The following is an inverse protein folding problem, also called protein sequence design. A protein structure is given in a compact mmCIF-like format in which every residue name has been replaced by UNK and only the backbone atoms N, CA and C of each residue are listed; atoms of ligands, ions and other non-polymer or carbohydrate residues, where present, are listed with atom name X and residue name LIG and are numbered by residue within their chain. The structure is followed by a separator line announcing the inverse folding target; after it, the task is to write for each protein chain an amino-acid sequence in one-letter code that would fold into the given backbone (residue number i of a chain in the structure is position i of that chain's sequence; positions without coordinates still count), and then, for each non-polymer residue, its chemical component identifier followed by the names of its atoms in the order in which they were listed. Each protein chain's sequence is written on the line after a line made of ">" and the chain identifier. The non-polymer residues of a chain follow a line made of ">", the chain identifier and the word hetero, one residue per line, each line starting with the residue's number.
data_IF_445364980352
#
_entry.id   IF_445364980352
#
_cell.length_a   1.000
_cell.length_b   1.000
_cell.length_c   1.000
_cell.angle_alpha   90.00
_cell.angle_beta   90.00
_cell.angle_gamma   90.00
#
_symmetry.space_group_name_H-M   'P 1'
#
loop_
_entity.id
_entity.type
_entity.pdbx_description
1 polymer ?
#
# COMPACT_ATOMS: atom_id res chain seq x y z
N UNK A 1 -1.17 -9.86 12.52
CA UNK A 1 -0.52 -8.31 11.33
C UNK A 1 -1.23 -8.54 10.17
N UNK A 2 -1.85 -7.58 9.38
CA UNK A 2 -2.56 -8.08 8.44
C UNK A 2 -2.07 -7.61 7.35
N UNK A 3 -1.32 -7.69 6.35
CA UNK A 3 -1.55 -6.74 4.96
C UNK A 3 -2.15 -6.80 4.01
N UNK A 4 -2.75 -5.85 3.73
CA UNK A 4 -3.82 -5.33 2.83
C UNK A 4 -3.89 -4.32 1.48
N UNK A 5 -4.41 -4.94 0.21
CA UNK A 5 -3.65 -3.97 -0.43
C UNK A 5 -4.02 -4.62 -1.99
N UNK A 6 -3.41 -4.31 -3.13
CA UNK A 6 -3.29 -4.52 -4.60
C UNK A 6 -2.28 -5.26 -4.90
N UNK A 7 -1.96 -5.62 -5.94
CA UNK A 7 -1.09 -6.27 -6.72
C UNK A 7 0.55 -6.31 -6.12
N UNK A 8 0.62 -5.12 -5.87
CA UNK A 8 1.99 -4.79 -4.95
C UNK A 8 2.10 -5.74 -3.40
N UNK A 9 1.29 -5.74 -2.77
CA UNK A 9 1.14 -6.39 -1.51
C UNK A 9 0.37 -8.24 -2.17
N UNK A 10 -0.25 -8.86 -2.78
CA UNK A 10 -0.45 -10.04 -4.10
C UNK A 10 0.90 -10.30 -3.61
N UNK A 11 1.43 -9.88 -4.71
CA UNK A 11 2.95 -10.18 -5.14
C UNK A 11 4.37 -10.51 -4.34
N UNK A 12 4.36 -10.05 -3.06
CA UNK A 12 5.09 -10.21 -2.12
C UNK A 12 5.13 -11.37 -2.00
N UNK A 13 5.88 -12.50 -1.81
CA UNK A 13 6.04 -13.64 -1.61
C UNK A 13 5.38 -14.91 -2.28
N UNK A 14 4.80 -14.59 -3.63
CA UNK A 14 3.58 -15.04 -3.38
C UNK A 14 3.37 -15.15 -5.27
N UNK A 15 4.50 -14.07 -5.87
CA UNK A 15 4.42 -13.87 -7.22
C UNK A 15 5.41 -15.20 -7.84
N UNK A 16 5.53 -16.02 -8.42
CA UNK A 16 6.60 -16.59 -9.09
C UNK A 16 7.88 -15.52 -10.04
N UNK A 17 8.71 -16.08 -10.17
CA UNK A 17 10.00 -14.92 -10.75
C UNK A 17 10.30 -13.98 -9.26
N UNK A 18 9.57 -13.80 -8.06
CA UNK A 18 9.70 -12.63 -7.64
C UNK A 18 11.18 -13.15 -6.98
N UNK A 19 11.03 -13.87 -6.30
CA UNK A 19 12.28 -14.84 -5.41
C UNK A 19 12.30 -14.02 -3.86
N UNK A 20 10.82 -13.10 -3.74
CA UNK A 20 10.81 -12.68 -2.39
C UNK A 20 10.24 -13.28 -1.36
N UNK A 21 10.56 -13.48 -0.22
CA UNK A 21 9.81 -14.00 1.00
C UNK A 21 9.30 -13.17 1.28
N UNK A 22 8.10 -13.61 2.31
CA UNK A 22 7.08 -12.56 2.85
C UNK A 22 7.07 -12.86 4.41
N UNK A 23 7.71 -12.15 5.00
CA UNK A 23 8.28 -12.18 6.06
C UNK A 23 8.33 -13.74 7.20
N UNK A 24 9.23 -14.61 6.87
CA UNK A 24 9.76 -15.58 7.55
C UNK A 24 9.63 -16.16 8.96
N UNK A 25 8.36 -16.74 9.24
CA UNK A 25 8.32 -16.83 10.90
C UNK A 25 7.22 -16.30 11.73
N UNK A 26 6.79 -15.16 10.94
CA UNK A 26 6.26 -13.96 11.43
C UNK A 26 4.80 -14.16 11.21
N UNK A 27 3.94 -13.90 12.13
CA UNK A 27 2.33 -14.48 12.46
C UNK A 27 1.50 -12.99 11.85
N UNK A 28 2.06 -13.05 9.86
CA UNK A 28 1.19 -11.95 9.30
C UNK A 28 1.10 -12.55 8.02
N UNK A 29 -0.41 -12.12 7.56
CA UNK A 29 -1.16 -12.71 6.79
C UNK A 29 -1.58 -11.52 5.41
N UNK A 30 -1.27 -12.28 4.80
CA UNK A 30 -1.00 -11.31 2.97
C UNK A 30 -2.46 -11.42 2.59
N UNK A 31 -3.39 -10.48 2.59
CA UNK A 31 -4.55 -9.86 2.25
C UNK A 31 -4.73 -8.69 0.37
N UNK A 32 -3.61 -8.76 0.20
CA UNK A 32 -3.42 -8.42 -1.44
C UNK A 32 -4.33 -8.98 -2.21
N UNK A 33 -4.86 -7.91 -3.21
CA UNK A 33 -5.70 -9.07 -4.43
C UNK A 33 -5.15 -7.50 -5.43
N UNK A 34 -4.51 -8.36 -6.88
CA UNK A 34 -4.13 -7.69 -7.79
C UNK A 34 -5.08 -7.02 -8.31
N UNK A 35 -4.59 -5.96 -8.80
CA UNK A 35 -5.91 -4.65 -10.11
C UNK A 35 -7.06 -4.21 -9.11
N UNK A 36 -6.91 -4.50 -7.72
CA UNK A 36 -7.92 -3.07 -6.72
C UNK A 36 -7.40 -2.38 -6.71
N UNK A 37 -8.90 -1.65 -6.21
CA UNK A 37 -9.08 -0.22 -6.00
C UNK A 37 -9.45 0.28 -4.72
N UNK A 38 -9.46 1.12 -4.40
CA UNK A 38 -9.46 1.61 -2.87
C UNK A 38 -11.33 1.39 -2.49
N UNK A 39 -11.91 1.90 -3.30
CA UNK A 39 -13.96 0.99 -3.46
C UNK A 39 -13.72 -0.26 -3.24
N UNK A 40 -13.04 -1.13 -4.06
CA UNK A 40 -13.04 -2.43 -3.88
C UNK A 40 -12.83 -3.19 -2.35
N UNK A 41 -11.68 -2.88 -2.13
CA UNK A 41 -11.23 -2.70 -0.69
C UNK A 41 -12.13 -1.99 0.18
N UNK A 42 -12.66 -1.39 0.23
CA UNK A 42 -13.62 -1.28 1.29
C UNK A 42 -14.76 -2.38 1.79
N UNK A 43 -15.00 -2.38 0.19
CA UNK A 43 -16.44 -4.19 0.34
C UNK A 43 -15.95 -5.04 1.10
N UNK A 44 -14.60 -5.20 0.52
CA UNK A 44 -14.29 -6.72 1.79
C UNK A 44 -13.36 -6.12 2.77
N UNK A 45 -13.10 -5.16 3.14
CA UNK A 45 -12.53 -5.35 4.85
C UNK A 45 -13.15 -5.87 5.48
N UNK A 46 -14.30 -6.16 5.96
CA UNK A 46 -14.33 -6.83 7.20
C UNK A 46 -14.26 -8.30 7.24
N UNK A 47 -14.71 -9.41 5.81
CA UNK A 47 -13.82 -10.52 5.78
C UNK A 47 -12.19 -10.30 5.84
N UNK A 48 -11.86 -9.92 5.51
CA UNK A 48 -10.39 -9.77 4.84
C UNK A 48 -9.56 -8.79 5.80
N UNK A 49 -9.83 -8.26 6.95
CA UNK A 49 -9.40 -7.61 7.79
C UNK A 49 -9.85 -7.74 9.32
N UNK A 50 -11.02 -7.64 9.46
CA UNK A 50 -12.11 -7.37 10.42
C UNK A 50 -12.11 -8.99 11.22
N UNK A 51 -12.76 -9.83 10.82
CA UNK A 51 -13.25 -11.33 10.87
C UNK A 51 -11.60 -11.88 10.83
N UNK A 52 -10.90 -11.32 10.98
CA UNK A 52 -9.22 -12.36 11.13
C UNK A 52 -9.13 -11.20 12.61
N UNK A 53 -9.58 -10.62 13.27
CA UNK A 53 -8.97 -10.37 14.32
C UNK A 53 -7.60 -9.89 14.68
N UNK A 54 -7.30 -9.17 13.86
CA UNK A 54 -5.35 -8.92 13.69
C UNK A 54 -5.34 -7.77 14.40
N UNK A 55 -3.81 -7.58 15.91
CA UNK A 55 -3.73 -6.29 16.00
C UNK A 55 -3.50 -5.16 15.63
N UNK A 56 -2.71 -5.20 14.02
CA UNK A 56 -3.05 -3.62 13.36
C UNK A 56 -3.29 -4.36 11.75
N UNK A 57 -4.30 -3.82 10.82
CA UNK A 57 -3.52 -3.85 9.50
C UNK A 57 -2.81 -2.50 9.01
N UNK A 58 -1.83 -2.96 7.87
CA UNK A 58 -1.12 -2.02 7.02
C UNK A 58 -1.82 -2.02 6.00
N UNK A 59 -2.52 -0.95 5.43
CA UNK A 59 -2.80 -0.54 4.25
C UNK A 59 -2.00 -0.13 2.81
N UNK A 60 -1.47 -0.55 1.58
CA UNK A 60 -0.86 -0.05 0.52
C UNK A 60 -1.85 -0.55 -0.62
N UNK A 61 -2.73 1.05 -0.59
CA UNK A 61 -3.55 0.92 -1.85
C UNK A 61 -3.16 2.52 -2.35
N UNK A 62 -4.13 2.74 -4.17
CA UNK A 62 -3.96 4.05 -4.61
C UNK A 62 -3.68 4.05 -5.70
N UNK A 63 -2.57 2.94 -6.65
CA UNK A 63 -2.19 3.19 -7.41
C UNK A 63 -3.50 2.72 -8.83
N UNK A 64 -4.01 1.86 -8.12
CA UNK A 64 -4.68 1.66 -9.19
C UNK A 64 -6.63 2.57 -9.18
N UNK A 65 -6.38 3.14 -8.51
CA UNK A 65 -7.32 4.13 -8.06
C UNK A 65 -6.72 5.71 -9.29
N UNK A 66 -5.32 5.67 -9.31
CA UNK A 66 -4.88 6.92 -10.06
C UNK A 66 -4.98 6.22 -11.73
N UNK A 67 -4.71 4.79 -11.56
CA UNK A 67 -4.83 4.18 -13.07
C UNK A 67 -6.57 4.74 -13.89
N UNK A 68 -7.30 4.58 -12.64
CA UNK A 68 -8.44 4.19 -13.26
C UNK A 68 -9.19 2.75 -13.60
N UNK A 69 -8.86 1.96 -13.09
CA UNK A 69 -9.01 0.69 -12.97
C UNK A 69 -10.83 0.14 -12.83
N UNK A 70 -11.19 0.93 -11.88
CA UNK A 70 -12.61 1.03 -11.61
C UNK A 70 -13.39 2.31 -12.47
N UNK A 71 -12.90 2.74 -13.08
CA UNK A 71 -13.56 4.12 -13.87
C UNK A 71 -12.70 4.85 -12.98
N UNK A 72 -12.94 6.58 -13.36
CA UNK A 72 -12.18 7.76 -13.36
C UNK A 72 -12.82 8.18 -11.68
N UNK A 73 -11.19 8.22 -11.00
CA UNK A 73 -11.65 8.85 -9.50
C UNK A 73 -10.86 9.97 -9.37
N UNK A 74 -11.70 10.64 -8.51
CA UNK A 74 -10.88 11.63 -8.19
C UNK A 74 -9.91 11.53 -6.66
N UNK A 75 -8.79 12.54 -6.54
CA UNK A 75 -8.67 12.28 -4.96
C UNK A 75 -9.10 12.41 -3.96
N UNK A 76 -9.97 13.01 -3.48
CA UNK A 76 -10.91 12.86 -2.75
C UNK A 76 -11.70 11.25 -2.68
N UNK A 77 -11.83 11.06 -3.36
CA UNK A 77 -12.75 9.68 -3.23
C UNK A 77 -11.42 9.07 -2.84
N UNK A 78 -10.43 9.04 -2.91
CA UNK A 78 -9.64 7.83 -2.57
C UNK A 78 -9.45 8.02 -1.46
N UNK A 79 -9.10 9.73 -0.64
CA UNK A 79 -8.67 9.37 0.31
C UNK A 79 -10.25 9.13 1.31
N UNK A 80 -11.32 9.36 0.99
CA UNK A 80 -12.68 9.32 1.75
C UNK A 80 -12.56 7.65 2.04
N UNK A 81 -12.87 6.65 0.75
CA UNK A 81 -11.90 5.18 0.92
C UNK A 81 -11.06 4.65 2.30
N UNK A 82 -9.85 5.53 1.67
CA UNK A 82 -8.42 5.48 3.61
C UNK A 82 -9.05 5.57 4.38
N UNK A 83 -10.02 6.92 4.80
CA UNK A 83 -10.71 7.44 5.91
C UNK A 83 -11.75 6.04 6.05
N UNK A 84 -12.55 5.39 5.68
CA UNK A 84 -13.31 4.74 5.57
C UNK A 84 -12.80 3.08 6.43
N UNK A 85 -11.31 2.97 5.75
CA UNK A 85 -11.08 1.76 6.31
C UNK A 85 -10.53 1.71 7.45
N UNK A 86 -9.82 3.17 7.85
CA UNK A 86 -8.78 3.76 9.03
C UNK A 86 -10.24 3.45 9.93
N UNK A 87 -11.77 3.79 9.79
CA UNK A 87 -12.86 4.24 11.33
C UNK A 87 -12.99 3.09 11.17
N UNK A 88 -13.00 2.06 10.12
CA UNK A 88 -13.40 0.85 10.06
C UNK A 88 -12.77 -0.22 11.24
N UNK A 89 -10.86 -0.14 10.89
CA UNK A 89 -10.23 -0.98 11.67
C UNK A 89 -10.48 -0.34 13.24
N UNK A 90 -10.70 1.16 13.35
CA UNK A 90 -10.40 1.94 14.79
C UNK A 90 -11.52 1.17 15.22
N UNK A 91 -12.57 0.82 14.77
CA UNK A 91 -13.97 0.87 15.28
C UNK A 91 -14.16 -0.54 16.07
N UNK A 92 -13.26 -1.31 15.33
CA UNK A 92 -13.10 -2.52 15.85
C UNK A 92 -11.74 -3.28 16.52
N UNK A 93 -10.98 -1.75 17.17
CA UNK A 93 -9.98 -2.06 17.87
C UNK A 93 -8.59 -2.09 17.48
N UNK A 94 -8.69 -2.24 15.70
CA UNK A 94 -7.39 -2.25 15.36
C UNK A 94 -6.17 -1.21 14.67
N UNK A 95 -4.87 -1.22 15.09
CA UNK A 95 -4.18 -0.05 14.60
C UNK A 95 -3.72 -0.07 13.46
N UNK A 96 -3.65 1.08 13.32
CA UNK A 96 -3.87 1.34 11.60
C UNK A 96 -2.60 1.60 11.03
N UNK A 97 -1.53 1.48 10.01
CA UNK A 97 -0.52 1.50 9.49
C UNK A 97 -1.24 2.03 7.69
N UNK A 98 -0.85 3.40 7.79
CA UNK A 98 -0.93 3.48 6.31
C UNK A 98 0.57 3.48 5.55
N UNK A 99 0.54 2.93 4.39
CA UNK A 99 1.72 3.03 3.61
C UNK A 99 1.54 3.79 2.61
N UNK A 100 2.62 4.72 2.03
CA UNK A 100 2.45 5.42 0.85
C UNK A 100 2.44 4.70 -0.40
N UNK A 101 1.92 4.93 -1.10
CA UNK A 101 2.08 4.70 -2.72
C UNK A 101 3.14 4.48 -3.17
N UNK A 102 3.43 3.51 -3.79
CA UNK A 102 4.96 3.07 -3.95
C UNK A 102 5.13 3.88 -5.61
N UNK A 103 6.60 4.97 -5.92
CA UNK A 103 6.78 5.16 -7.03
C UNK A 103 6.10 4.85 -8.08
N UNK A 104 5.82 5.39 -9.08
CA UNK A 104 5.92 5.28 -10.92
C UNK A 104 5.78 6.16 -11.51
N UNK A 105 6.57 6.13 -12.31
CA UNK A 105 6.53 7.35 -13.62
C UNK A 105 5.14 7.53 -14.45
N UNK A 106 5.04 6.31 -14.97
CA UNK A 106 4.00 5.81 -15.79
C UNK A 106 3.28 4.11 -15.61
N UNK A 107 2.34 4.37 -15.99
CA UNK A 107 1.89 2.35 -15.29
C UNK A 107 1.90 2.20 -17.22
N UNK A 108 2.30 1.04 -17.06
CA UNK A 108 2.36 -0.15 -18.58
C UNK A 108 0.96 -0.47 -19.14
N UNK A 109 0.58 -0.69 -18.47
CA UNK A 109 -0.99 -0.80 -18.82
C UNK A 109 -1.91 0.60 -19.34
N UNK A 110 -1.76 1.79 -18.93
CA UNK A 110 -2.39 2.88 -19.20
C UNK A 110 -1.39 4.26 -19.39
N UNK A 111 -1.04 4.77 -20.37
CA UNK A 111 0.11 5.04 -20.36
C UNK A 111 -0.64 6.84 -20.38
N UNK A 112 0.30 7.45 -19.75
CA UNK A 112 0.14 9.31 -19.85
C UNK A 112 -1.04 9.40 -18.84
N UNK A 113 -1.13 8.75 -17.85
CA UNK A 113 -1.58 8.74 -16.77
C UNK A 113 -1.13 10.11 -15.78
N UNK A 114 -0.04 10.21 -16.00
CA UNK A 114 0.99 11.12 -15.42
C UNK A 114 1.05 10.78 -13.36
N UNK A 115 1.18 9.38 -13.10
CA UNK A 115 0.83 8.84 -11.94
C UNK A 115 1.78 9.75 -11.14
N UNK A 116 3.29 10.48 -11.41
CA UNK A 116 4.12 10.32 -10.37
C UNK A 116 3.80 12.16 -9.18
N UNK A 117 2.89 12.81 -9.95
CA UNK A 117 2.57 13.81 -9.00
C UNK A 117 1.35 13.54 -8.16
N UNK A 118 0.55 12.52 -8.52
CA UNK A 118 -0.61 12.67 -8.12
C UNK A 118 -0.48 11.62 -6.69
N UNK A 119 0.78 11.06 -6.91
CA UNK A 119 1.04 10.06 -6.20
C UNK A 119 1.43 10.91 -5.01
N UNK A 120 2.66 11.52 -5.31
CA UNK A 120 3.02 12.52 -4.41
C UNK A 120 2.13 13.07 -3.43
N UNK A 121 1.10 13.74 -3.99
CA UNK A 121 0.05 14.63 -3.65
C UNK A 121 -0.84 13.53 -2.46
N UNK A 122 -1.20 12.21 -2.80
CA UNK A 122 -1.95 11.50 -2.20
C UNK A 122 -0.93 10.97 -1.11
N UNK A 123 0.73 10.77 -1.03
CA UNK A 123 1.24 10.41 -0.09
C UNK A 123 1.09 11.59 0.96
N UNK A 124 1.89 12.92 0.72
CA UNK A 124 1.46 14.37 1.60
C UNK A 124 0.41 13.68 2.47
N UNK A 125 -1.22 13.98 1.92
CA UNK A 125 -2.09 13.76 2.21
C UNK A 125 -2.24 13.07 3.37
N UNK A 126 -2.12 11.76 3.29
CA UNK A 126 -1.87 10.39 3.59
C UNK A 126 -0.79 10.42 4.97
N UNK A 127 0.65 11.46 5.06
CA UNK A 127 1.43 11.68 6.12
C UNK A 127 0.78 12.19 7.20
N UNK A 128 -0.42 13.44 6.45
CA UNK A 128 -0.69 14.53 7.44
C UNK A 128 -1.95 14.28 8.39
N UNK A 129 -2.59 12.70 7.64
CA UNK A 129 -4.51 12.26 7.79
C UNK A 129 -3.40 10.83 9.30
N UNK A 130 -2.64 10.42 8.55
CA UNK A 130 -1.86 9.38 9.60
C UNK A 130 -1.50 10.66 11.03
N UNK A 131 -0.79 11.60 11.08
CA UNK A 131 -0.39 12.51 12.28
C UNK A 131 -1.44 13.25 12.77
N UNK A 132 -2.52 13.66 12.36
CA UNK A 132 -3.63 13.87 12.98
C UNK A 132 -4.48 13.18 13.89
N UNK A 133 -4.58 12.09 12.97
CA UNK A 133 -5.38 10.85 13.68
C UNK A 133 -4.50 10.18 14.66
N UNK A 134 -3.15 10.00 14.76
CA UNK A 134 -2.07 9.12 15.60
C UNK A 134 -2.03 7.63 14.83
N UNK A 135 -2.05 7.28 13.63
CA UNK A 135 -1.92 6.56 12.84
C UNK A 135 -0.66 6.60 12.21
N UNK A 136 -0.15 5.13 11.93
CA UNK A 136 1.67 4.99 11.96
C UNK A 136 1.45 5.26 10.06
N UNK A 137 2.01 6.16 9.54
CA UNK A 137 2.55 6.47 8.12
C UNK A 137 4.05 5.35 7.89
N UNK A 138 3.79 4.78 6.92
CA UNK A 138 4.33 3.81 6.36
C UNK A 138 5.55 4.15 5.48
N UNK A 139 6.54 4.59 4.95
CA UNK A 139 6.80 5.48 4.13
C UNK A 139 7.95 4.80 2.98
N UNK A 140 7.40 3.58 2.04
CA UNK A 140 8.03 3.06 1.65
C UNK A 140 8.73 4.08 0.00
N UNK A 141 7.84 5.01 -0.48
CA UNK A 141 8.10 5.92 -1.09
C UNK A 141 9.07 6.59 -1.17
N UNK A 142 9.73 6.79 -0.58
CA UNK A 142 11.58 7.65 -0.08
C UNK A 142 12.14 6.66 -0.59
N UNK A 143 12.55 5.83 0.25
CA UNK A 143 13.27 4.52 -0.17
C UNK A 143 13.36 4.07 -1.61
N UNK A 144 12.02 4.01 -2.08
CA UNK A 144 11.74 3.38 -3.72
C UNK A 144 12.19 4.29 -4.99
N UNK A 145 12.15 5.56 -4.57
CA UNK A 145 11.93 6.87 -5.98
C UNK A 145 13.21 7.01 -6.12
N UNK A 146 13.26 7.08 -7.83
CA UNK A 146 14.17 8.11 -8.29
C UNK A 146 13.72 9.41 -8.20
N UNK A 147 14.83 10.06 -8.80
CA UNK A 147 14.83 11.60 -9.09
C UNK A 147 13.47 12.11 -10.21
N UNK A 148 12.85 11.13 -10.78
CA UNK A 148 11.79 11.66 -11.79
C UNK A 148 10.49 10.99 -11.14
N UNK A 149 10.58 10.73 -9.89
CA UNK A 149 9.20 9.85 -9.39
C UNK A 149 9.19 8.44 -9.63
N UNK A 150 9.97 7.99 -10.31
CA UNK A 150 9.58 6.86 -11.15
C UNK A 150 10.47 5.75 -9.64
N UNK A 151 9.92 4.42 -10.06
CA UNK A 151 11.00 3.37 -9.02
C UNK A 151 12.41 3.20 -9.37
N UNK A 152 13.27 3.18 -8.63
CA UNK A 152 14.76 3.07 -8.64
C UNK A 152 15.15 1.98 -9.44
N UNK A 153 16.40 1.94 -10.47
CA UNK A 153 17.11 0.76 -11.02
C UNK A 153 17.30 -0.52 -10.10
N UNK A 154 16.90 -1.46 -10.50
CA UNK A 154 16.81 -2.98 -10.05
C UNK A 154 15.23 -3.05 -9.25
N UNK A 155 14.43 -1.93 -8.85
CA UNK A 155 13.65 -2.48 -7.74
C UNK A 155 12.30 -2.92 -8.33
N UNK A 156 12.40 -2.37 -9.68
CA UNK A 156 11.07 -2.49 -10.72
C UNK A 156 11.44 -2.88 -12.05
N UNK A 157 10.78 -3.75 -12.54
CA UNK A 157 11.10 -4.42 -14.01
C UNK A 157 9.75 -3.85 -15.13
N UNK A 158 8.74 -3.53 -14.16
CA UNK A 158 7.64 -2.78 -15.15
C UNK A 158 7.61 -0.98 -14.90
N UNK A 159 8.44 -0.80 -13.84
CA UNK A 159 8.35 0.61 -13.38
C UNK A 159 7.30 0.64 -12.19
N UNK A 160 6.45 -0.43 -11.74
CA UNK A 160 5.37 -0.32 -10.55
C UNK A 160 5.49 -1.52 -9.88
N UNK A 161 5.76 -2.77 -10.15
CA UNK A 161 5.81 -3.77 -9.45
C UNK A 161 7.06 -3.83 -9.20
N UNK A 162 7.46 -3.84 -7.45
CA UNK A 162 8.73 -4.38 -6.85
C UNK A 162 9.11 -5.45 -7.48
N UNK A 163 10.56 -5.42 -7.68
CA UNK A 163 11.27 -7.15 -7.65
C UNK A 163 11.76 -7.59 -5.91
N UNK A 164 12.27 -8.89 -5.98
CA UNK A 164 12.86 -9.20 -4.90
C UNK A 164 13.46 -7.85 -4.04
N UNK A 165 14.41 -7.17 -5.02
CA UNK A 165 15.49 -6.16 -4.25
C UNK A 165 14.60 -4.98 -3.94
N UNK A 166 13.27 -4.62 -4.41
CA UNK A 166 12.46 -4.17 -4.20
C UNK A 166 11.59 -4.39 -2.29
N UNK A 167 11.11 -5.81 -2.69
CA UNK A 167 10.55 -6.11 -1.71
C UNK A 167 11.88 -6.01 -0.54
N UNK A 168 12.83 -6.64 -0.31
CA UNK A 168 13.98 -6.36 0.05
C UNK A 168 14.21 -5.26 1.03
N UNK A 169 13.68 -4.01 0.14
CA UNK A 169 13.61 -2.25 0.69
C UNK A 169 12.65 -2.21 1.57
N UNK A 170 11.02 -2.95 1.14
CA UNK A 170 9.97 -2.36 1.93
C UNK A 170 10.40 -3.29 3.50
N UNK A 171 10.75 -4.64 3.52
CA UNK A 171 10.20 -5.27 4.63
C UNK A 171 10.92 -5.13 5.89
N UNK A 172 12.08 -4.45 5.88
CA UNK A 172 12.53 -3.50 7.44
C UNK A 172 11.80 -2.54 7.64
N UNK A 173 11.51 -1.65 6.66
CA UNK A 173 10.12 -0.20 7.05
C UNK A 173 9.12 -0.96 7.34
N UNK A 174 8.80 -1.86 6.98
CA UNK A 174 7.17 -2.54 7.13
C UNK A 174 7.35 -2.90 8.93
N UNK A 175 8.81 -3.58 8.86
CA UNK A 175 8.79 -4.54 10.54
C UNK A 175 8.98 -3.21 11.14
N UNK A 176 9.79 -1.98 10.99
CA UNK A 176 10.14 -0.95 12.07
C UNK A 176 8.63 -0.47 12.35
N UNK A 177 7.60 -0.36 11.24
CA UNK A 177 6.79 0.55 11.17
C UNK A 177 5.29 -0.31 12.40
N UNK A 178 5.63 -1.98 11.97
CA UNK A 178 5.02 -2.59 12.85
C UNK A 178 5.17 -2.31 14.26
N UNK A 179 6.55 -2.42 14.75
CA UNK A 179 7.22 -2.29 16.10
C UNK A 179 6.51 -1.57 16.31
N UNK A 180 6.64 -0.14 16.02
CA UNK A 180 6.06 1.25 16.62
C UNK A 180 4.83 1.61 17.02
N UNK A 181 4.37 0.68 15.82
CA UNK A 181 2.80 1.03 16.30
C UNK A 181 2.27 -0.40 17.23
N UNK A 182 2.64 -1.34 17.60
CA UNK A 182 2.67 -2.72 18.28
C UNK A 182 3.22 -1.84 19.93
N UNK A 183 3.86 -1.38 20.17
CA UNK A 183 4.79 -1.08 20.63
C UNK A 183 3.95 -0.05 21.79
#
# INVERSE_FOLDING_TARGET
>A
MVFYGDSITDGWGRKAGTESTFFPGKPYVNRGISGQTTPQMVVRFRQDVIDLHPAAVGILAGTNDIAGNTGPMTPEMTEDNFRSMADLAKANGIKVILASITPAFDYPWKRGMEPAPKIKALNAWMKDYCEQNGYTYLDYYTSLTDAEGGMKPGTSSDGVHPTAKGYAIMEPLAQAAIDKTLA
#
